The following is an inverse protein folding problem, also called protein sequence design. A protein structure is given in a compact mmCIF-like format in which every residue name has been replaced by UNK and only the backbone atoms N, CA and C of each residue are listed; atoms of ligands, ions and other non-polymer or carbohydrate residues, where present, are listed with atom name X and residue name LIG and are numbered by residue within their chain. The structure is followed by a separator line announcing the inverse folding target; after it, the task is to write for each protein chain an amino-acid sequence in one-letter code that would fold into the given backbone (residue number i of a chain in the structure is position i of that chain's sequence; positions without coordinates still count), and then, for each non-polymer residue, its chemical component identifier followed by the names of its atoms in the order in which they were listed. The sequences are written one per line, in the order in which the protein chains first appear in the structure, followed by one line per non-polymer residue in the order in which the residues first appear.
data_IF_532375623019
#
_entry.id   IF_532375623019
#
_cell.length_a   1.000
_cell.length_b   1.000
_cell.length_c   1.000
_cell.angle_alpha   90.00
_cell.angle_beta   90.00
_cell.angle_gamma   90.00
#
_symmetry.space_group_name_H-M   'P 1'
#
loop_
_entity.id
_entity.type
_entity.pdbx_description
1 polymer ?
#
# COMPACT_ATOMS: atom_id res chain seq x y z
N UNK A 1 1.17 46.04 -52.04
CA UNK A 1 1.57 46.44 -50.78
C UNK A 1 1.93 45.23 -50.06
N UNK A 2 3.21 45.85 -49.11
CA UNK A 2 3.80 44.78 -48.39
C UNK A 2 3.92 44.79 -47.41
N UNK A 3 2.49 43.34 -46.52
CA UNK A 3 2.49 42.79 -45.19
C UNK A 3 4.03 42.56 -44.73
N UNK A 4 4.66 42.86 -43.35
CA UNK A 4 5.59 43.00 -43.35
C UNK A 4 5.63 42.20 -41.62
N UNK A 5 4.26 42.03 -41.57
CA UNK A 5 4.13 40.60 -39.91
C UNK A 5 2.54 40.21 -39.96
N UNK A 6 2.63 39.66 -39.27
CA UNK A 6 0.94 39.32 -38.79
C UNK A 6 0.03 40.18 -38.84
N UNK A 7 -1.37 39.76 -38.95
CA UNK A 7 -2.31 40.84 -38.88
C UNK A 7 -3.11 40.08 -38.15
N UNK A 8 -3.68 40.50 -36.91
CA UNK A 8 -4.28 40.45 -36.00
C UNK A 8 -5.64 40.70 -36.21
N UNK A 9 -6.70 39.70 -36.28
CA UNK A 9 -7.91 40.13 -36.88
C UNK A 9 -9.13 39.41 -35.90
N UNK A 10 -8.56 39.47 -34.71
CA UNK A 10 -9.34 38.71 -33.31
C UNK A 10 -10.00 37.20 -34.04
N UNK A 11 -11.32 36.74 -33.54
CA UNK A 11 -11.90 35.73 -33.86
C UNK A 11 -12.38 36.02 -35.62
N UNK A 12 -11.88 36.52 -36.17
CA UNK A 12 -12.39 36.58 -37.20
C UNK A 12 -11.70 36.13 -38.53
N UNK A 13 -11.93 35.21 -39.15
CA UNK A 13 -11.00 34.05 -40.36
C UNK A 13 -10.51 35.03 -41.36
N UNK A 14 -11.75 36.49 -41.70
CA UNK A 14 -11.36 37.46 -42.72
C UNK A 14 -11.55 38.72 -42.19
N UNK A 15 -10.64 39.41 -42.72
CA UNK A 15 -11.01 41.13 -42.76
C UNK A 15 -10.64 42.10 -44.37
N UNK A 16 -11.73 42.68 -44.40
CA UNK A 16 -11.66 43.35 -45.60
C UNK A 16 -10.68 44.96 -45.16
N UNK A 17 -10.16 45.45 -46.05
CA UNK A 17 -9.38 47.11 -45.76
C UNK A 17 -9.93 47.51 -47.15
N UNK A 18 -11.33 48.36 -47.01
CA UNK A 18 -11.55 48.59 -48.18
C UNK A 18 -10.61 50.11 -48.06
N UNK A 19 -9.76 50.66 -49.41
CA UNK A 19 -9.51 51.61 -50.02
C UNK A 19 -10.02 52.52 -51.03
N UNK A 20 -10.61 53.71 -50.63
CA UNK A 20 -11.08 54.88 -51.58
C UNK A 20 -10.54 55.57 -52.33
N UNK A 21 -9.81 55.28 -53.50
CA UNK A 21 -9.33 56.60 -53.95
C UNK A 21 -9.77 57.39 -54.97
N UNK A 22 -9.89 58.29 -55.33
CA UNK A 22 -9.97 59.70 -55.83
C UNK A 22 -9.00 60.09 -56.79
N UNK A 23 -9.41 59.86 -58.28
CA UNK A 23 -8.64 60.71 -59.09
C UNK A 23 -9.15 61.73 -59.81
N UNK A 24 -8.22 63.05 -59.40
CA UNK A 24 -8.76 64.43 -60.19
C UNK A 24 -7.53 64.40 -61.22
N UNK A 25 -8.55 65.17 -62.37
CA UNK A 25 -7.64 65.47 -63.75
C UNK A 25 -7.01 67.60 -63.79
N UNK A 26 -6.88 67.10 -64.57
CA UNK A 26 -5.98 69.15 -64.50
C UNK A 26 -6.83 69.68 -64.34
N UNK A 27 -8.12 69.82 -65.09
CA UNK A 27 -8.97 71.12 -64.58
C UNK A 27 -10.10 70.79 -63.15
N UNK A 28 -9.48 69.77 -62.92
CA UNK A 28 -10.51 69.41 -61.23
C UNK A 28 -11.58 68.54 -61.58
N UNK A 29 -12.11 67.93 -62.45
CA UNK A 29 -13.08 67.07 -62.16
C UNK A 29 -12.10 65.47 -61.38
N UNK A 30 -13.37 65.58 -60.62
CA UNK A 30 -12.78 63.86 -59.92
C UNK A 30 -13.68 62.46 -60.40
N UNK A 31 -13.30 61.78 -59.76
CA UNK A 31 -13.88 60.13 -60.09
C UNK A 31 -13.58 59.43 -59.10
N UNK A 32 -14.34 58.26 -58.17
CA UNK A 32 -13.96 57.95 -57.58
C UNK A 32 -13.84 56.64 -57.42
N UNK A 33 -12.99 55.47 -56.79
CA UNK A 33 -12.90 54.34 -57.30
C UNK A 33 -12.65 53.42 -55.91
N UNK A 34 -13.03 52.19 -55.93
CA UNK A 34 -12.45 51.22 -54.42
C UNK A 34 -11.79 50.50 -54.71
N UNK A 35 -11.11 49.98 -54.00
CA UNK A 35 -10.10 48.71 -53.85
C UNK A 35 -9.99 47.98 -52.80
N UNK A 36 -10.55 46.69 -52.90
CA UNK A 36 -11.01 46.36 -51.60
C UNK A 36 -10.12 44.88 -51.28
N UNK A 37 -9.02 45.07 -50.16
CA UNK A 37 -8.25 44.09 -49.71
C UNK A 37 -8.81 43.24 -49.18
N UNK A 38 -8.57 41.41 -49.14
CA UNK A 38 -9.07 41.15 -48.35
C UNK A 38 -7.75 40.16 -47.54
N UNK A 39 -7.88 40.21 -46.40
CA UNK A 39 -6.74 39.62 -45.65
C UNK A 39 -7.51 38.07 -44.75
N UNK A 40 -6.76 37.26 -45.35
CA UNK A 40 -7.34 35.65 -44.50
C UNK A 40 -6.26 35.72 -43.69
N UNK A 41 -6.91 34.79 -42.54
CA UNK A 41 -6.12 34.44 -41.01
C UNK A 41 -5.44 33.40 -41.30
N UNK A 42 -4.54 33.31 -40.83
CA UNK A 42 -3.35 32.82 -40.76
C UNK A 42 -3.94 30.94 -40.14
N UNK A 43 -3.01 30.16 -40.62
CA UNK A 43 -3.15 28.93 -39.94
C UNK A 43 -3.45 28.93 -38.15
N UNK A 44 -3.79 27.93 -37.56
CA UNK A 44 -3.97 27.93 -36.44
C UNK A 44 -2.30 26.40 -36.02
N UNK A 45 -1.80 26.94 -35.13
CA UNK A 45 -0.99 26.23 -34.14
C UNK A 45 -1.08 24.68 -34.40
N UNK A 46 -0.57 23.60 -34.74
CA UNK A 46 -1.15 22.54 -35.07
C UNK A 46 -1.06 21.83 -33.65
N UNK A 47 -0.47 22.16 -32.75
CA UNK A 47 -0.31 21.46 -31.53
C UNK A 47 -0.06 19.69 -31.28
N UNK A 48 -0.18 18.72 -30.78
CA UNK A 48 -0.14 17.91 -30.70
C UNK A 48 1.09 17.38 -29.92
N UNK A 49 1.66 18.07 -29.59
CA UNK A 49 3.42 17.66 -29.04
C UNK A 49 3.06 17.28 -27.90
N UNK A 50 4.31 16.32 -27.20
CA UNK A 50 4.18 15.35 -26.18
C UNK A 50 4.64 16.00 -25.22
N UNK A 51 4.76 15.66 -23.62
CA UNK A 51 5.44 16.21 -22.97
C UNK A 51 5.07 14.53 -21.97
N UNK A 52 6.29 14.50 -21.08
CA UNK A 52 6.27 13.34 -19.94
C UNK A 52 7.02 13.92 -18.93
N UNK A 53 6.66 12.96 -17.75
CA UNK A 53 7.47 13.37 -16.53
C UNK A 53 6.53 12.09 -15.67
N UNK A 54 7.91 11.82 -14.95
CA UNK A 54 8.15 10.25 -13.95
C UNK A 54 8.42 11.12 -12.28
N UNK A 55 7.59 10.67 -11.73
CA UNK A 55 7.07 11.04 -10.41
C UNK A 55 7.67 9.43 -9.45
N UNK A 56 8.69 9.22 -8.56
CA UNK A 56 8.38 8.04 -7.64
C UNK A 56 7.60 8.77 -6.47
N UNK A 57 6.43 8.21 -6.09
CA UNK A 57 5.92 7.90 -4.57
C UNK A 57 6.93 8.15 -3.41
N UNK A 58 6.48 8.67 -2.72
CA UNK A 58 6.80 8.69 -0.90
C UNK A 58 6.67 7.74 -0.22
N UNK A 59 7.88 7.77 0.86
CA UNK A 59 7.74 6.55 2.11
C UNK A 59 6.93 7.06 2.99
N UNK A 60 6.47 6.75 3.62
CA UNK A 60 5.57 6.99 5.36
C UNK A 60 6.40 6.57 6.54
N UNK A 61 7.57 5.50 6.28
CA UNK A 61 8.03 5.59 7.17
C UNK A 61 9.40 6.74 7.39
N UNK A 62 9.14 7.89 7.64
CA UNK A 62 10.20 9.49 8.51
C UNK A 62 10.74 9.01 9.17
N UNK A 63 10.78 7.97 10.11
CA UNK A 63 11.22 7.78 11.61
C UNK A 63 12.34 7.27 11.21
N UNK A 64 13.07 6.73 10.19
CA UNK A 64 14.51 6.19 10.09
C UNK A 64 14.94 5.35 11.36
N UNK A 65 14.16 4.36 11.60
CA UNK A 65 14.10 3.44 12.71
C UNK A 65 14.65 1.48 11.92
N UNK A 66 13.81 2.17 10.66
CA UNK A 66 15.00 1.69 9.62
C UNK A 66 15.12 0.34 9.99
N UNK A 67 14.43 -0.78 9.43
CA UNK A 67 15.06 -1.92 8.93
C UNK A 67 16.13 -1.97 8.57
N UNK A 68 15.75 -0.78 7.16
CA UNK A 68 17.28 -0.46 6.43
C UNK A 68 17.96 0.64 6.41
N UNK A 69 19.22 0.79 7.20
CA UNK A 69 19.35 2.28 7.73
C UNK A 69 20.34 2.97 6.09
N UNK A 70 20.20 2.25 5.05
CA UNK A 70 20.52 2.97 3.74
C UNK A 70 19.80 3.27 2.78
N UNK A 71 18.27 3.17 3.10
CA UNK A 71 16.91 3.67 2.69
C UNK A 71 17.47 5.30 2.02
N UNK A 72 17.07 5.51 0.67
CA UNK A 72 17.10 7.00 0.67
C UNK A 72 15.40 7.13 1.12
N UNK A 73 14.95 7.26 1.57
CA UNK A 73 13.59 7.50 2.34
C UNK A 73 13.24 8.97 1.56
N UNK A 74 12.08 8.51 0.87
CA UNK A 74 11.58 10.23 -0.31
C UNK A 74 10.20 10.34 0.88
N UNK A 75 10.35 11.33 1.79
CA UNK A 75 8.77 11.38 2.28
C UNK A 75 8.44 12.38 1.42
N UNK A 76 6.55 12.10 1.60
CA UNK A 76 5.63 13.01 0.89
C UNK A 76 5.84 14.47 1.65
N UNK A 77 5.20 15.65 1.51
CA UNK A 77 4.88 15.37 -0.23
C UNK A 77 5.94 15.30 -1.15
N UNK A 78 5.60 14.33 -2.43
CA UNK A 78 6.96 14.33 -3.62
C UNK A 78 6.29 15.52 -4.73
N UNK A 79 7.51 15.88 -5.63
CA UNK A 79 7.31 16.81 -6.20
C UNK A 79 8.66 16.47 -7.82
N UNK A 80 7.85 16.81 -8.22
CA UNK A 80 8.25 16.95 -10.05
C UNK A 80 7.87 17.83 -10.72
N UNK A 81 8.79 18.35 -11.74
CA UNK A 81 8.82 19.19 -13.10
C UNK A 81 9.41 18.39 -14.35
N UNK A 82 8.28 18.94 -15.31
CA UNK A 82 8.72 18.20 -16.72
C UNK A 82 8.79 19.56 -17.61
N UNK A 83 9.10 19.82 -18.92
CA UNK A 83 9.01 20.62 -19.68
C UNK A 83 9.16 20.68 -21.50
N UNK A 84 8.04 21.02 -22.37
CA UNK A 84 7.74 20.82 -23.33
C UNK A 84 7.74 22.34 -24.05
N UNK A 85 7.76 22.23 -25.37
CA UNK A 85 7.85 23.35 -25.99
C UNK A 85 6.40 23.04 -26.99
N UNK A 86 5.40 23.69 -27.21
CA UNK A 86 4.30 23.69 -28.43
C UNK A 86 5.01 24.90 -29.18
N UNK A 87 4.47 24.70 -30.85
CA UNK A 87 5.20 25.26 -31.70
C UNK A 87 4.15 26.55 -32.34
N UNK A 88 4.18 27.85 -32.37
CA UNK A 88 3.53 28.42 -32.91
C UNK A 88 2.94 27.85 -34.37
N UNK A 89 2.34 28.60 -34.63
CA UNK A 89 1.63 28.67 -36.09
C UNK A 89 2.52 30.05 -36.81
N UNK A 90 1.22 30.36 -37.68
CA UNK A 90 1.11 31.81 -38.08
C UNK A 90 1.38 32.62 -37.25
N UNK A 91 0.68 32.81 -35.88
CA UNK A 91 0.45 33.67 -35.18
C UNK A 91 1.24 33.04 -33.78
N UNK A 92 1.34 33.95 -32.91
CA UNK A 92 2.51 33.26 -31.58
C UNK A 92 1.61 33.51 -30.64
N UNK A 93 2.03 32.31 -30.04
CA UNK A 93 1.04 31.68 -29.52
C UNK A 93 1.00 32.44 -27.81
N UNK A 94 0.38 32.48 -26.81
CA UNK A 94 0.05 33.33 -25.71
C UNK A 94 0.55 32.35 -24.54
N UNK A 95 1.67 32.58 -23.73
CA UNK A 95 2.03 31.83 -22.85
C UNK A 95 0.46 31.84 -21.26
N UNK A 96 0.09 33.06 -20.81
CA UNK A 96 -0.80 33.06 -20.34
C UNK A 96 -1.92 32.08 -20.75
N UNK A 97 -2.37 31.67 -21.98
CA UNK A 97 -3.40 30.99 -22.15
C UNK A 97 -3.66 29.45 -21.62
N UNK A 98 -2.14 28.68 -21.72
CA UNK A 98 -2.21 27.40 -21.20
C UNK A 98 -3.12 27.00 -20.45
N UNK A 99 -3.61 26.03 -20.61
CA UNK A 99 -4.65 25.08 -19.72
C UNK A 99 -4.62 23.72 -20.20
N UNK A 100 -5.63 23.39 -19.26
CA UNK A 100 -5.85 22.06 -19.63
C UNK A 100 -7.08 22.21 -20.48
N UNK A 101 -7.61 21.15 -21.39
CA UNK A 101 -8.64 21.58 -22.42
C UNK A 101 -9.56 21.14 -22.04
N UNK A 102 -10.54 22.66 -22.00
CA UNK A 102 -11.85 22.60 -21.88
C UNK A 102 -12.79 21.47 -22.25
N UNK A 103 -12.50 21.19 -23.78
CA UNK A 103 -13.40 20.63 -24.39
C UNK A 103 -13.36 18.70 -23.95
N UNK A 104 -12.27 18.42 -23.18
CA UNK A 104 -11.85 16.93 -22.70
C UNK A 104 -11.81 16.97 -20.83
N UNK A 105 -11.55 17.92 -20.28
CA UNK A 105 -11.49 18.43 -18.92
C UNK A 105 -12.64 17.21 -18.22
N UNK A 106 -14.13 17.46 -18.91
CA UNK A 106 -15.07 16.72 -18.21
C UNK A 106 -14.73 15.43 -17.97
N UNK A 107 -14.47 14.49 -19.30
CA UNK A 107 -13.60 13.16 -19.37
C UNK A 107 -12.83 13.02 -18.68
N UNK A 108 -11.74 13.68 -18.92
CA UNK A 108 -10.70 13.06 -17.88
C UNK A 108 -10.75 13.58 -16.27
N UNK A 109 -11.56 14.16 -15.90
CA UNK A 109 -11.85 14.56 -14.48
C UNK A 109 -12.96 12.97 -14.26
N UNK A 110 -13.53 12.71 -14.78
CA UNK A 110 -14.78 11.69 -14.85
C UNK A 110 -13.58 10.27 -14.57
N UNK A 111 -12.67 10.12 -16.08
CA UNK A 111 -11.63 9.39 -15.46
C UNK A 111 -11.22 9.21 -13.94
N UNK A 112 -10.68 10.19 -14.06
CA UNK A 112 -9.40 10.16 -12.74
C UNK A 112 -10.51 9.95 -11.42
N UNK A 113 -11.76 10.29 -11.12
CA UNK A 113 -12.86 10.08 -9.93
C UNK A 113 -13.30 8.30 -10.14
N UNK A 114 -12.85 7.47 -11.20
CA UNK A 114 -13.73 6.46 -11.51
C UNK A 114 -11.96 5.28 -11.09
N UNK A 115 -10.97 5.45 -11.37
CA UNK A 115 -9.86 4.76 -11.32
C UNK A 115 -8.87 5.28 -10.43
N UNK A 116 -8.82 6.51 -10.07
CA UNK A 116 -7.92 7.16 -8.82
C UNK A 116 -8.52 7.16 -7.51
N UNK A 117 -7.37 6.06 -6.39
CA UNK A 117 -8.00 5.82 -5.19
C UNK A 117 -6.64 6.02 -4.44
N UNK A 118 -6.93 6.21 -3.06
CA UNK A 118 -5.97 6.96 -2.04
C UNK A 118 -6.43 6.08 -0.77
N UNK A 119 -5.11 4.80 -0.33
CA UNK A 119 -5.55 3.99 0.84
C UNK A 119 -7.02 3.69 0.70
N UNK A 120 -7.57 3.14 -0.47
CA UNK A 120 -8.87 2.62 -0.57
C UNK A 120 -9.79 3.75 -0.81
N UNK A 121 -9.71 4.90 -0.80
CA UNK A 121 -10.73 5.97 -0.74
C UNK A 121 -11.28 6.60 -2.21
N UNK A 122 -11.88 7.16 -2.75
CA UNK A 122 -11.70 7.26 -4.01
C UNK A 122 -11.55 9.15 -3.70
N UNK A 123 -10.64 9.85 -4.66
CA UNK A 123 -10.60 10.53 -4.78
C UNK A 123 -11.66 11.91 -5.55
N UNK A 124 -11.93 12.53 -5.18
CA UNK A 124 -12.52 14.11 -5.63
C UNK A 124 -11.45 14.84 -6.93
N UNK A 125 -11.80 14.97 -7.77
CA UNK A 125 -11.17 16.18 -8.77
C UNK A 125 -11.87 17.39 -9.69
N UNK A 126 -11.03 18.58 -9.73
CA UNK A 126 -11.22 19.43 -9.74
C UNK A 126 -10.39 20.60 -10.49
N UNK A 127 -10.71 21.47 -11.66
CA UNK A 127 -10.17 22.27 -11.71
C UNK A 127 -10.16 23.53 -10.85
N UNK A 128 -8.99 23.96 -10.29
CA UNK A 128 -9.14 25.06 -9.59
C UNK A 128 -9.55 26.72 -9.86
N UNK A 129 -9.43 27.49 -9.42
CA UNK A 129 -9.41 28.80 -9.86
C UNK A 129 -8.14 29.40 -10.26
N UNK A 130 -7.18 28.73 -10.57
CA UNK A 130 -5.94 28.83 -11.19
C UNK A 130 -5.09 28.13 -12.12
N UNK A 131 -6.31 27.07 -12.39
CA UNK A 131 -6.06 26.10 -13.86
C UNK A 131 -5.52 24.98 -13.49
N UNK A 132 -5.61 24.88 -12.10
CA UNK A 132 -4.73 23.88 -11.44
C UNK A 132 -5.75 22.53 -11.20
N UNK A 133 -5.47 21.06 -12.02
CA UNK A 133 -6.24 19.96 -11.87
C UNK A 133 -5.52 19.62 -10.24
N UNK A 134 -6.57 19.56 -9.51
CA UNK A 134 -6.30 18.95 -7.79
C UNK A 134 -7.25 17.73 -7.75
N UNK A 135 -6.92 17.37 -6.82
CA UNK A 135 -7.41 15.49 -6.14
C UNK A 135 -7.46 15.63 -4.57
N UNK A 136 -8.70 15.59 -4.70
CA UNK A 136 -8.61 15.32 -2.44
C UNK A 136 -9.58 14.45 -2.22
N UNK A 137 -8.77 14.04 -1.03
CA UNK A 137 -9.59 12.86 -0.09
C UNK A 137 -11.28 13.30 0.29
N UNK A 138 -11.93 12.79 0.56
CA UNK A 138 -13.05 12.81 1.13
C UNK A 138 -13.44 13.52 2.46
N UNK A 139 -11.87 13.76 2.94
CA UNK A 139 -11.81 14.41 4.44
C UNK A 139 -11.78 15.91 4.11
N UNK A 140 -11.09 16.05 2.71
CA UNK A 140 -10.43 17.75 1.99
C UNK A 140 -9.26 17.76 2.15
N UNK A 141 -8.31 17.02 2.31
CA UNK A 141 -7.00 16.94 2.09
C UNK A 141 -6.67 16.78 0.63
N UNK A 142 -5.64 17.49 0.62
CA UNK A 142 -4.80 17.51 -1.41
C UNK A 142 -4.08 16.02 -1.39
N UNK A 143 -4.71 15.27 -2.15
CA UNK A 143 -3.70 14.21 -2.37
C UNK A 143 -2.64 14.54 -3.22
N UNK A 144 -3.45 14.62 -4.94
CA UNK A 144 -2.50 15.04 -5.72
C UNK A 144 -2.54 16.48 -6.42
N UNK A 145 -1.74 17.42 -7.20
CA UNK A 145 -1.51 18.38 -7.53
C UNK A 145 -1.04 18.65 -9.28
N UNK A 146 -2.27 18.80 -10.43
CA UNK A 146 -1.11 18.72 -11.45
C UNK A 146 -1.08 20.59 -11.89
N UNK A 147 0.11 20.91 -11.94
CA UNK A 147 0.00 22.97 -12.11
C UNK A 147 0.54 23.02 -13.92
N UNK A 148 -0.16 23.48 -14.32
CA UNK A 148 0.37 24.12 -15.73
C UNK A 148 0.97 25.33 -15.60
N UNK A 149 2.27 25.78 -16.53
CA UNK A 149 2.29 27.02 -16.73
C UNK A 149 2.94 27.26 -18.03
N UNK A 150 2.52 28.47 -18.82
CA UNK A 150 3.42 28.95 -19.68
C UNK A 150 4.30 30.03 -19.94
N UNK A 151 5.52 29.86 -20.64
CA UNK A 151 6.62 30.69 -20.66
C UNK A 151 6.99 30.98 -22.07
N UNK A 152 6.83 32.26 -22.52
CA UNK A 152 7.21 32.83 -23.95
C UNK A 152 8.40 32.08 -24.77
N UNK A 153 8.41 31.75 -25.57
CA UNK A 153 9.91 31.50 -26.68
C UNK A 153 9.87 31.60 -27.70
N UNK A 154 9.81 33.13 -27.88
CA UNK A 154 9.14 33.90 -29.20
C UNK A 154 8.09 33.68 -29.81
N UNK A 155 8.17 33.08 -30.92
CA UNK A 155 6.56 32.68 -31.34
C UNK A 155 5.95 31.78 -30.67
N UNK A 156 6.48 30.60 -30.01
CA UNK A 156 6.04 29.63 -29.02
C UNK A 156 5.70 29.51 -27.70
N UNK A 157 5.39 28.34 -27.41
CA UNK A 157 5.39 28.36 -25.39
C UNK A 157 5.87 27.46 -25.08
N UNK A 158 6.86 27.28 -24.04
CA UNK A 158 7.63 26.61 -23.64
C UNK A 158 6.19 25.62 -22.13
N UNK A 159 5.71 25.00 -22.37
CA UNK A 159 5.16 24.41 -21.06
C UNK A 159 5.53 23.83 -20.02
N UNK A 160 5.30 24.20 -18.79
CA UNK A 160 6.14 23.49 -17.84
C UNK A 160 4.99 22.69 -16.93
N UNK A 161 5.07 21.46 -16.97
CA UNK A 161 3.96 20.83 -16.05
C UNK A 161 5.20 20.58 -14.62
N UNK A 162 3.97 20.62 -13.43
CA UNK A 162 4.67 19.94 -11.74
C UNK A 162 3.88 19.23 -11.65
N UNK A 163 4.11 18.22 -10.73
CA UNK A 163 3.21 17.41 -10.01
C UNK A 163 3.39 17.58 -8.38
N UNK A 164 2.52 17.24 -8.04
CA UNK A 164 2.86 17.43 -6.52
C UNK A 164 1.78 16.52 -6.00
N UNK A 165 2.64 15.62 -5.01
CA UNK A 165 1.45 14.66 -4.35
C UNK A 165 2.17 14.21 -2.82
N UNK A 166 0.55 14.45 -2.30
CA UNK A 166 0.77 15.08 -0.85
C UNK A 166 0.88 13.70 0.34
N UNK A 167 0.09 12.25 -0.36
CA UNK A 167 -0.67 11.00 0.19
C UNK A 167 -0.16 10.00 -1.10
N UNK A 168 0.09 8.63 -0.72
CA UNK A 168 0.47 7.53 -1.80
C UNK A 168 -1.13 7.79 -2.13
N UNK A 169 -0.86 6.92 -3.96
CA UNK A 169 -1.84 6.59 -4.60
C UNK A 169 -1.74 5.08 -4.57
N UNK A 170 -2.96 4.85 -4.83
CA UNK A 170 -3.39 3.40 -4.92
C UNK A 170 -2.83 2.80 -6.21
N UNK A 171 -2.04 1.91 -6.49
CA UNK A 171 -1.28 1.32 -7.64
C UNK A 171 -2.48 -0.40 -8.19
N UNK A 172 -3.42 -0.11 -7.66
CA UNK A 172 -4.30 -1.81 -7.60
C UNK A 172 -5.20 -1.57 -8.94
N UNK A 173 -5.17 -0.36 -9.42
CA UNK A 173 -6.35 -0.08 -10.70
C UNK A 173 -5.97 -1.40 -11.88
N UNK A 174 -6.84 -1.09 -13.06
CA UNK A 174 -6.91 -2.01 -14.04
C UNK A 174 -6.13 -1.70 -15.43
N UNK A 175 -5.52 -2.30 -16.49
CA UNK A 175 -5.24 -1.84 -17.50
C UNK A 175 -6.44 -1.21 -18.52
N UNK A 176 -6.64 -0.28 -18.85
CA UNK A 176 -7.90 0.33 -19.02
C UNK A 176 -7.03 1.09 -19.71
N UNK A 177 -8.32 1.71 -20.92
CA UNK A 177 -7.52 2.55 -22.08
C UNK A 177 -8.17 3.70 -21.88
N UNK A 178 -7.67 4.81 -21.74
CA UNK A 178 -8.03 6.34 -21.40
C UNK A 178 -6.70 7.34 -21.08
N UNK A 179 -7.33 8.21 -20.43
CA UNK A 179 -6.69 9.04 -19.81
C UNK A 179 -5.91 8.49 -18.63
N UNK A 180 -6.18 7.28 -17.80
CA UNK A 180 -5.63 7.02 -16.63
C UNK A 180 -5.53 5.44 -17.44
N UNK A 181 -4.15 4.67 -16.85
CA UNK A 181 -3.64 3.58 -17.26
C UNK A 181 -3.02 3.14 -15.63
N UNK A 182 -3.33 1.79 -14.79
CA UNK A 182 -2.56 1.80 -13.47
C UNK A 182 -2.40 0.25 -13.71
N UNK A 183 -0.95 -0.53 -13.95
CA UNK A 183 0.19 -1.68 -14.24
C UNK A 183 0.71 -1.67 -13.72
N UNK A 184 1.18 -2.93 -12.75
CA UNK A 184 2.81 -3.28 -12.53
C UNK A 184 3.01 -2.19 -12.01
N UNK A 185 2.35 -1.39 -10.75
CA UNK A 185 3.19 -0.36 -9.89
C UNK A 185 3.40 0.57 -10.45
N UNK A 186 2.71 1.27 -11.64
CA UNK A 186 2.89 2.62 -12.29
C UNK A 186 1.33 2.63 -12.63
N UNK A 187 0.94 4.32 -12.14
CA UNK A 187 0.38 4.93 -12.97
C UNK A 187 0.47 5.80 -14.27
N UNK A 188 0.03 6.34 -15.01
CA UNK A 188 0.08 6.71 -16.26
C UNK A 188 -1.37 8.00 -16.01
N UNK A 189 -0.86 8.96 -16.36
CA UNK A 189 -2.45 10.14 -15.84
C UNK A 189 -1.72 10.81 -17.51
N UNK A 190 -2.97 10.86 -18.63
CA UNK A 190 -3.05 11.98 -19.98
C UNK A 190 -3.52 13.30 -19.78
N UNK A 191 -2.65 14.26 -19.09
CA UNK A 191 -3.23 15.60 -19.36
C UNK A 191 -3.09 15.96 -20.77
N UNK A 192 -4.49 16.31 -21.58
CA UNK A 192 -5.15 17.70 -22.47
C UNK A 192 -4.30 18.96 -22.32
N UNK A 193 -3.40 18.98 -23.27
CA UNK A 193 -2.84 20.80 -22.91
C UNK A 193 -3.72 21.58 -23.35
N UNK A 194 -4.16 22.40 -24.13
CA UNK A 194 -4.75 23.54 -25.21
C UNK A 194 -4.35 24.85 -24.75
N UNK A 195 -3.45 25.75 -25.81
CA UNK A 195 -3.25 27.43 -25.84
C UNK A 195 -3.61 27.65 -26.81
N UNK A 196 -3.87 29.28 -26.89
CA UNK A 196 -4.46 30.24 -27.59
C UNK A 196 -3.50 31.11 -28.20
N UNK A 197 -3.29 31.42 -29.54
CA UNK A 197 -2.55 32.34 -30.26
C UNK A 197 -2.93 33.33 -29.83
N UNK A 198 -2.93 34.40 -30.44
CA UNK A 198 -3.02 36.27 -30.37
C UNK A 198 -4.31 37.02 -30.43
N UNK A 199 -4.88 35.81 -31.60
CA UNK A 199 -6.60 36.38 -32.26
C UNK A 199 -7.26 35.54 -31.44
N UNK A 200 -6.80 34.22 -30.93
CA UNK A 200 -8.13 33.66 -30.09
C UNK A 200 -8.39 31.65 -29.97
N UNK A 201 -7.56 31.95 -30.95
CA UNK A 201 -7.48 30.20 -31.90
C UNK A 201 -6.85 29.21 -30.89
N UNK A 202 -7.38 27.83 -30.97
CA UNK A 202 -7.09 26.71 -29.99
C UNK A 202 -6.02 26.27 -30.61
N UNK A 203 -5.16 25.06 -30.53
CA UNK A 203 -4.10 24.49 -31.13
C UNK A 203 -5.66 23.55 -31.81
N UNK A 204 -5.07 23.27 -33.50
CA UNK A 204 -5.95 22.52 -33.93
C UNK A 204 -6.13 21.03 -33.40
N UNK A 205 -4.52 20.36 -32.47
CA UNK A 205 -4.69 18.78 -31.87
C UNK A 205 -4.09 19.50 -30.17
N UNK A 206 -4.59 19.17 -29.32
CA UNK A 206 -4.27 19.81 -28.17
C UNK A 206 -3.38 19.20 -27.84
N UNK A 207 -2.14 19.48 -27.14
CA UNK A 207 -0.76 18.73 -26.68
C UNK A 207 -1.30 17.90 -25.37
N UNK A 208 -0.82 17.03 -25.45
CA UNK A 208 -0.19 16.03 -24.50
C UNK A 208 0.59 16.09 -23.25
N UNK A 209 0.48 15.57 -21.95
CA UNK A 209 1.50 15.39 -20.77
C UNK A 209 1.17 13.98 -20.65
N UNK A 210 1.68 13.34 -20.35
CA UNK A 210 1.74 11.77 -19.92
C UNK A 210 2.57 11.82 -18.28
N UNK A 211 2.16 12.00 -17.53
CA UNK A 211 2.80 11.57 -16.34
C UNK A 211 2.61 10.08 -15.30
N UNK A 212 3.89 10.06 -15.22
CA UNK A 212 3.88 8.29 -14.93
C UNK A 212 4.34 8.84 -13.36
N UNK A 213 3.63 7.98 -12.93
CA UNK A 213 3.51 7.39 -10.94
C UNK A 213 3.87 6.34 -10.86
N UNK A 214 5.19 6.20 -10.49
CA UNK A 214 5.84 4.65 -9.73
C UNK A 214 5.49 4.79 -8.48
N UNK A 215 5.21 3.46 -8.22
CA UNK A 215 4.63 2.85 -6.75
C UNK A 215 5.90 3.24 -6.14
N UNK A 216 5.62 3.24 -4.39
CA UNK A 216 7.09 3.50 -3.79
C UNK A 216 7.72 1.86 -3.05
N UNK A 217 8.21 2.10 -2.04
CA UNK A 217 8.70 1.25 -1.23
C UNK A 217 7.63 0.36 -0.89
N UNK A 218 7.63 -1.16 -0.96
CA UNK A 218 6.79 -2.05 -0.78
C UNK A 218 7.20 -2.09 0.95
N UNK A 219 6.29 -2.48 1.78
CA UNK A 219 6.34 -2.80 3.21
C UNK A 219 7.58 -3.97 3.57
N UNK A 220 8.37 -3.51 4.88
CA UNK A 220 9.24 -5.04 5.16
C UNK A 220 9.15 -5.21 6.69
N UNK A 221 9.31 -6.36 7.04
CA UNK A 221 9.63 -6.55 8.47
C UNK A 221 10.93 -6.63 8.52
N UNK A 222 11.36 -6.27 10.20
CA UNK A 222 13.02 -6.32 10.39
C UNK A 222 12.67 -7.42 10.98
N UNK A 223 14.17 -7.79 11.63
CA UNK A 223 14.11 -9.13 12.98
C UNK A 223 13.83 -8.94 14.11
N UNK A 224 12.57 -10.11 14.33
CA UNK A 224 12.37 -9.66 15.63
C UNK A 224 13.08 -10.10 16.54
N UNK A 225 13.26 -9.45 17.76
CA UNK A 225 14.19 -9.67 19.16
C UNK A 225 13.69 -10.91 20.14
N UNK A 226 12.36 -11.70 19.45
CA UNK A 226 11.33 -12.40 20.50
C UNK A 226 10.70 -12.23 21.90
N UNK A 227 10.34 -13.25 21.90
CA UNK A 227 9.90 -12.79 23.15
C UNK A 227 9.77 -14.03 24.13
N UNK A 228 10.57 -14.13 25.37
CA UNK A 228 10.41 -15.23 26.04
C UNK A 228 9.71 -15.54 27.47
N UNK A 229 9.02 -16.60 27.57
CA UNK A 229 8.00 -17.07 28.33
C UNK A 229 8.10 -18.20 29.40
N UNK A 230 8.25 -17.79 30.66
CA UNK A 230 8.51 -18.63 31.61
C UNK A 230 7.13 -19.06 32.02
N UNK A 231 7.14 -20.75 31.66
CA UNK A 231 5.89 -21.82 32.15
C UNK A 231 5.88 -21.77 33.76
N UNK A 232 6.73 -21.88 34.30
CA UNK A 232 6.63 -21.72 36.14
C UNK A 232 5.99 -20.01 36.67
N UNK A 233 6.05 -19.12 35.94
CA UNK A 233 5.82 -18.03 36.40
C UNK A 233 4.81 -17.15 35.59
N UNK A 234 4.62 -17.25 34.32
CA UNK A 234 4.22 -16.34 33.16
C UNK A 234 2.71 -17.20 32.77
N UNK A 235 2.58 -18.63 33.32
CA UNK A 235 1.32 -19.05 32.52
C UNK A 235 -0.07 -17.89 32.28
N UNK A 236 -0.47 -18.14 31.52
CA UNK A 236 -1.87 -17.53 31.47
C UNK A 236 -1.42 -16.05 31.63
N UNK A 237 -0.64 -15.43 31.87
CA UNK A 237 -0.04 -13.86 31.28
C UNK A 237 0.01 -13.61 29.89
N UNK A 238 -0.34 -12.38 30.06
CA UNK A 238 0.00 -11.70 28.13
C UNK A 238 1.19 -10.99 28.28
N UNK A 239 1.87 -11.32 27.26
CA UNK A 239 3.65 -11.16 27.22
C UNK A 239 3.21 -10.50 25.35
N UNK A 240 3.71 -9.22 25.53
CA UNK A 240 3.69 -8.56 24.04
C UNK A 240 4.87 -8.55 23.77
N UNK A 241 5.10 -8.29 22.48
CA UNK A 241 6.18 -8.26 21.96
C UNK A 241 5.97 -7.41 20.95
N UNK A 242 7.20 -7.37 19.50
CA UNK A 242 7.03 -5.88 18.97
C UNK A 242 8.03 -6.81 17.03
N UNK A 243 7.26 -7.01 16.36
CA UNK A 243 8.59 -7.19 15.26
C UNK A 243 8.62 -5.88 14.31
N UNK A 244 9.58 -5.52 14.45
CA UNK A 244 10.32 -3.87 13.61
C UNK A 244 9.55 -4.41 12.16
N UNK A 245 8.72 -3.39 12.01
CA UNK A 245 7.56 -3.18 10.61
C UNK A 245 8.05 -1.82 10.20
N UNK A 246 8.77 -1.44 8.88
CA UNK A 246 8.51 -0.41 7.88
C UNK A 246 7.51 -0.91 6.76
N UNK A 247 6.52 0.25 6.97
CA UNK A 247 5.43 0.55 6.30
C UNK A 247 5.48 0.84 4.86
N UNK A 248 6.64 1.59 4.60
CA UNK A 248 7.17 1.79 3.37
C UNK A 248 5.75 2.71 2.49
N UNK A 249 5.65 3.08 1.33
CA UNK A 249 4.58 3.72 1.10
C UNK A 249 3.38 4.57 0.93
N UNK A 250 2.77 3.03 1.59
CA UNK A 250 1.57 2.36 1.69
C UNK A 250 1.22 1.86 3.36
N UNK A 251 0.09 2.67 3.79
CA UNK A 251 -0.13 2.40 5.28
C UNK A 251 -0.62 0.67 5.45
N UNK A 252 -0.43 -0.30 6.39
CA UNK A 252 -0.45 -1.33 6.55
C UNK A 252 -2.19 -1.70 6.43
N UNK A 253 -3.02 -2.51 5.57
CA UNK A 253 -4.58 -2.72 5.88
C UNK A 253 -3.88 -4.14 6.59
N UNK A 254 -3.38 -5.21 6.12
CA UNK A 254 -3.77 -6.45 6.98
C UNK A 254 -2.21 -7.04 7.74
N UNK A 255 -2.37 -7.49 8.35
CA UNK A 255 -0.99 -8.34 8.77
C UNK A 255 -1.81 -9.95 9.55
N UNK A 256 -1.86 -11.22 8.98
CA UNK A 256 -2.27 -12.53 9.47
C UNK A 256 -1.19 -13.33 9.57
N UNK A 257 -1.39 -14.50 10.04
CA UNK A 257 -0.48 -15.49 10.02
C UNK A 257 -0.68 -16.19 8.77
N UNK A 258 0.30 -17.00 8.35
CA UNK A 258 0.54 -17.72 7.14
C UNK A 258 -0.16 -19.25 7.49
N UNK A 259 -1.12 -19.53 6.70
CA UNK A 259 -1.76 -21.06 6.88
C UNK A 259 -1.09 -22.49 6.92
N UNK A 260 -0.03 -21.68 6.80
CA UNK A 260 1.27 -22.97 7.21
C UNK A 260 2.55 -22.47 8.13
N UNK A 261 2.21 -23.25 9.47
CA UNK A 261 3.46 -22.81 10.86
C UNK A 261 4.26 -24.07 10.84
N UNK A 262 5.91 -24.15 9.96
CA UNK A 262 6.43 -25.14 10.12
C UNK A 262 7.08 -24.54 11.68
N UNK A 263 6.88 -23.88 12.33
CA UNK A 263 7.99 -23.67 13.24
C UNK A 263 6.70 -24.15 14.88
N UNK A 264 5.68 -24.40 14.02
CA UNK A 264 4.79 -25.96 14.65
C UNK A 264 5.18 -27.04 14.79
N UNK A 265 5.70 -27.36 14.23
CA UNK A 265 5.30 -28.85 13.76
C UNK A 265 6.90 -29.51 14.99
N UNK A 266 6.16 -30.77 15.39
CA UNK A 266 6.82 -31.51 15.97
C UNK A 266 6.37 -31.01 17.96
N UNK A 267 5.97 -29.74 17.99
CA UNK A 267 4.75 -29.64 19.53
C UNK A 267 4.40 -30.22 19.73
N UNK A 268 4.45 -30.57 21.50
CA UNK A 268 3.34 -31.48 22.16
C UNK A 268 3.30 -30.84 23.07
N UNK A 269 2.33 -31.35 23.82
CA UNK A 269 1.56 -30.51 24.99
C UNK A 269 1.27 -32.16 25.96
N UNK A 270 1.49 -32.64 27.03
CA UNK A 270 1.54 -33.47 27.99
C UNK A 270 1.48 -34.77 27.26
N UNK A 271 2.70 -35.00 26.13
CA UNK A 271 3.39 -36.12 25.35
C UNK A 271 2.83 -36.00 24.49
N UNK A 272 1.70 -35.24 23.93
CA UNK A 272 0.73 -35.81 22.44
C UNK A 272 0.94 -35.29 21.59
N UNK A 273 0.43 -34.86 20.28
CA UNK A 273 0.64 -34.08 19.24
C UNK A 273 -0.30 -32.80 19.65
N UNK A 274 0.30 -31.55 19.24
CA UNK A 274 -0.87 -30.34 19.05
C UNK A 274 -1.10 -30.12 17.51
N UNK A 275 -2.21 -28.97 17.40
CA UNK A 275 -2.79 -28.51 16.63
C UNK A 275 -3.07 -27.50 16.66
N UNK A 276 -3.40 -26.76 15.53
CA UNK A 276 -3.06 -24.88 15.52
C UNK A 276 -4.42 -24.45 14.83
N UNK A 277 -4.92 -23.66 14.71
CA UNK A 277 -6.02 -22.94 13.74
C UNK A 277 -5.79 -21.37 13.57
N UNK A 278 -5.39 -20.88 12.34
CA UNK A 278 -5.39 -19.62 12.12
C UNK A 278 -6.72 -19.06 11.69
N UNK A 279 -7.03 -17.67 12.20
CA UNK A 279 -8.32 -16.96 11.75
C UNK A 279 -7.90 -15.54 11.65
N UNK A 280 -7.07 -15.00 10.72
CA UNK A 280 -6.54 -13.67 10.17
C UNK A 280 -5.47 -13.69 10.86
N UNK A 281 -5.70 -12.52 11.97
CA UNK A 281 -4.49 -12.02 12.78
C UNK A 281 -4.29 -12.50 13.92
N UNK A 282 -5.11 -13.60 14.28
CA UNK A 282 -5.26 -14.84 15.54
C UNK A 282 -4.81 -15.96 15.03
N UNK A 283 -3.51 -16.69 15.73
CA UNK A 283 -3.08 -18.15 15.42
C UNK A 283 -3.44 -18.63 17.18
N UNK A 284 -3.93 -20.08 17.11
CA UNK A 284 -4.52 -21.09 18.02
C UNK A 284 -3.46 -22.15 18.12
N UNK A 285 -3.05 -22.67 19.24
CA UNK A 285 -2.48 -23.82 19.36
C UNK A 285 -3.59 -24.74 20.70
N UNK A 286 -3.87 -25.72 19.97
CA UNK A 286 -5.24 -27.00 20.74
C UNK A 286 -3.65 -28.38 21.20
N UNK A 287 -4.31 -28.43 22.45
CA UNK A 287 -4.25 -29.70 22.57
C UNK A 287 -4.81 -31.28 22.04
N UNK A 288 -4.58 -32.36 22.55
CA UNK A 288 -5.80 -33.55 21.92
C UNK A 288 -6.28 -33.28 22.30
N UNK A 289 -7.35 -32.82 23.66
CA UNK A 289 -8.66 -32.55 23.77
C UNK A 289 -9.42 -31.14 23.24
N UNK A 290 -8.84 -30.43 22.28
CA UNK A 290 -9.03 -29.33 22.25
C UNK A 290 -9.20 -28.01 22.84
N UNK A 291 -8.27 -28.07 23.83
CA UNK A 291 -7.96 -27.03 24.57
C UNK A 291 -6.98 -26.08 24.19
N UNK A 292 -6.95 -24.36 24.39
CA UNK A 292 -5.98 -23.80 24.19
C UNK A 292 -4.53 -24.24 24.90
N UNK A 293 -3.33 -24.15 24.57
CA UNK A 293 -2.35 -24.37 24.86
C UNK A 293 -1.67 -22.78 24.61
N UNK A 294 -2.02 -22.26 23.38
CA UNK A 294 -1.11 -21.26 23.19
C UNK A 294 -1.79 -20.34 22.19
N UNK A 295 -2.06 -19.18 22.45
CA UNK A 295 -2.99 -18.07 21.47
C UNK A 295 -1.89 -16.99 21.31
N UNK A 296 -1.97 -16.41 20.21
CA UNK A 296 -0.83 -15.56 19.92
C UNK A 296 -1.86 -14.18 18.65
N UNK A 297 -2.15 -13.07 18.79
CA UNK A 297 -2.23 -12.19 18.03
C UNK A 297 -1.54 -11.15 17.72
N UNK A 298 -1.65 -10.86 16.61
CA UNK A 298 -0.72 -9.54 15.80
C UNK A 298 -1.49 -8.72 15.66
N UNK A 299 -1.42 -7.52 15.88
CA UNK A 299 -1.53 -5.98 15.08
C UNK A 299 -1.15 -5.69 13.59
N UNK A 300 -1.38 -4.28 12.96
CA UNK A 300 -1.19 -3.97 11.74
C UNK A 300 -0.04 -3.54 11.90
N UNK A 301 0.25 -2.68 13.18
CA UNK A 301 2.00 -2.10 13.30
C UNK A 301 3.06 -3.12 14.17
N UNK A 302 2.70 -4.31 13.88
CA UNK A 302 3.79 -5.21 13.93
C UNK A 302 3.63 -5.85 15.83
N UNK A 303 2.82 -4.53 16.61
CA UNK A 303 2.79 -5.32 17.88
C UNK A 303 2.20 -6.55 18.14
N UNK A 304 2.35 -7.45 18.73
CA UNK A 304 1.87 -8.60 18.85
C UNK A 304 1.95 -9.18 20.56
N UNK A 305 1.02 -10.21 20.86
CA UNK A 305 0.79 -10.61 22.22
C UNK A 305 0.77 -12.08 21.96
N UNK A 306 1.41 -12.44 23.27
CA UNK A 306 1.02 -14.26 23.30
C UNK A 306 0.29 -14.52 24.84
N UNK A 307 -0.33 -15.49 24.89
CA UNK A 307 -0.71 -16.44 26.18
C UNK A 307 -0.74 -17.63 25.75
N UNK A 308 0.10 -18.31 27.04
CA UNK A 308 0.66 -19.83 26.80
C UNK A 308 -0.24 -19.91 28.29
N UNK A 309 -1.46 -20.52 27.99
CA UNK A 309 -2.50 -21.32 28.81
C UNK A 309 -2.16 -22.89 29.35
N UNK A 310 -1.73 -23.04 28.35
CA UNK A 310 -1.43 -25.53 28.64
C UNK A 310 -0.12 -25.03 29.09
N UNK A 311 0.60 -26.69 28.98
CA UNK A 311 1.94 -26.85 28.88
C UNK A 311 2.39 -26.93 27.34
N UNK A 312 3.65 -26.31 27.10
CA UNK A 312 4.05 -27.04 26.28
C UNK A 312 4.92 -28.05 26.42
N UNK A 313 5.28 -28.90 25.60
CA UNK A 313 6.90 -29.49 26.16
C UNK A 313 8.15 -29.53 25.58
N UNK A 314 8.73 -29.03 26.16
CA UNK A 314 10.40 -28.95 25.74
C UNK A 314 10.81 -30.39 25.81
N UNK A 315 11.77 -30.62 24.52
CA UNK A 315 12.54 -31.79 24.55
C UNK A 315 13.59 -32.06 25.78
N UNK A 316 14.59 -32.68 25.68
CA UNK A 316 15.82 -32.79 26.83
C UNK A 316 16.11 -30.96 26.50
N UNK A 317 15.83 -29.83 26.37
CA UNK A 317 15.96 -28.88 26.44
C UNK A 317 15.02 -28.07 27.62
N UNK A 318 15.40 -26.99 28.10
CA UNK A 318 14.75 -26.34 29.06
C UNK A 318 14.23 -25.40 28.56
N UNK A 319 14.36 -25.35 27.29
CA UNK A 319 13.47 -24.22 26.35
C UNK A 319 13.36 -24.84 24.86
N UNK A 320 12.38 -24.30 24.42
CA UNK A 320 11.72 -24.71 23.23
C UNK A 320 11.64 -23.10 22.10
N UNK A 321 12.31 -23.10 20.88
CA UNK A 321 11.71 -21.99 20.35
C UNK A 321 10.89 -22.18 18.90
N UNK A 322 9.66 -21.03 19.31
CA UNK A 322 8.78 -21.53 18.22
C UNK A 322 8.81 -20.36 17.20
N UNK A 323 9.14 -20.08 15.43
CA UNK A 323 9.27 -19.48 15.26
C UNK A 323 7.36 -19.22 14.13
N UNK A 324 6.77 -17.92 13.83
CA UNK A 324 5.30 -18.48 13.82
C UNK A 324 5.55 -16.94 12.26
N UNK A 325 5.09 -17.51 11.05
CA UNK A 325 5.18 -16.69 9.88
C UNK A 325 4.12 -15.91 9.61
N UNK A 326 4.23 -14.62 9.37
CA UNK A 326 3.18 -13.50 9.06
C UNK A 326 3.22 -13.13 7.56
N UNK A 327 2.50 -12.51 7.23
CA UNK A 327 2.31 -11.43 5.89
C UNK A 327 1.42 -10.64 5.86
N UNK A 328 2.31 -9.71 5.43
CA UNK A 328 1.82 -7.84 5.89
C UNK A 328 0.99 -7.60 4.58
N UNK A 329 0.07 -7.34 4.52
CA UNK A 329 -0.47 -6.42 3.24
C UNK A 329 -0.35 -5.03 3.30
N UNK A 330 0.24 -3.91 2.88
CA UNK A 330 -0.90 -2.78 2.89
C UNK A 330 -1.99 -2.00 1.94
N UNK A 331 -2.34 -1.27 1.98
CA UNK A 331 -3.57 -0.65 1.54
C UNK A 331 -3.76 -0.59 -0.44
N UNK A 332 -2.70 -0.81 -0.86
CA UNK A 332 -2.72 -1.10 -2.26
C UNK A 332 -2.37 -2.62 -3.00
N UNK A 333 -2.17 -2.87 -1.53
CA UNK A 333 -2.25 -4.64 -1.96
C UNK A 333 -0.50 -4.98 -1.97
N UNK A 334 0.17 -4.24 -2.13
CA UNK A 334 1.99 -4.89 -2.17
C UNK A 334 1.52 -5.91 -0.71
N UNK A 335 2.76 -7.23 -0.89
CA UNK A 335 2.94 -8.18 0.19
C UNK A 335 4.16 -8.46 0.88
N UNK A 336 4.36 -8.36 2.15
CA UNK A 336 5.75 -9.22 2.61
C UNK A 336 5.44 -9.67 3.67
N UNK A 337 6.85 -11.17 3.68
CA UNK A 337 6.66 -12.31 4.75
C UNK A 337 7.28 -11.78 6.02
N UNK A 338 6.87 -11.93 7.47
CA UNK A 338 8.02 -11.71 8.24
C UNK A 338 7.38 -13.35 9.15
N UNK A 339 8.59 -13.30 9.75
CA UNK A 339 8.67 -13.84 11.18
C UNK A 339 9.05 -13.68 12.45
N UNK A 340 7.97 -14.14 13.63
CA UNK A 340 7.88 -13.90 14.87
C UNK A 340 8.61 -14.78 15.76
N UNK A 341 9.72 -14.45 16.19
CA UNK A 341 10.20 -15.84 17.64
C UNK A 341 9.76 -15.55 19.32
N UNK A 342 9.06 -16.45 19.36
CA UNK A 342 8.51 -17.22 20.53
C UNK A 342 9.41 -18.31 21.58
N UNK A 343 10.11 -17.54 22.64
CA UNK A 343 11.25 -18.59 23.34
C UNK A 343 9.89 -19.19 24.38
N UNK A 344 9.95 -20.41 24.51
CA UNK A 344 9.14 -20.99 25.75
C UNK A 344 10.16 -22.14 26.73
N UNK A 345 10.15 -21.40 27.93
CA UNK A 345 11.03 -22.18 29.28
C UNK A 345 10.31 -23.19 29.92
N UNK A 346 11.02 -23.66 29.93
CA UNK A 346 10.45 -25.47 31.16
C UNK A 346 10.01 -25.34 32.02
N UNK A 347 8.83 -25.33 32.79
CA UNK A 347 8.37 -25.26 33.63
C UNK A 347 8.92 -25.78 35.01
N UNK A 348 8.47 -25.98 36.28
CA UNK A 348 8.96 -26.78 37.19
C UNK A 348 8.30 -28.76 37.32
N UNK A 349 9.94 -29.24 37.44
CA UNK A 349 9.02 -30.88 37.24
C UNK A 349 8.38 -31.48 38.03
N UNK A 350 7.80 -32.31 37.78
CA UNK A 350 6.71 -32.54 38.53
C UNK A 350 7.47 -33.20 40.12
N UNK A 351 6.54 -32.84 41.20
CA UNK A 351 6.91 -32.95 42.54
C UNK A 351 7.50 -34.17 42.96
N UNK A 352 7.00 -35.50 42.20
CA UNK A 352 7.52 -36.73 42.48
C UNK A 352 7.23 -37.23 43.95
N UNK A 353 7.43 -38.54 44.28
CA UNK A 353 7.19 -38.72 45.56
C UNK A 353 5.92 -39.41 46.56
N UNK A 354 5.03 -39.60 45.77
CA UNK A 354 4.02 -39.82 46.31
C UNK A 354 3.93 -41.08 46.97
N UNK A 355 4.33 -41.59 47.82
CA UNK A 355 4.16 -43.04 49.03
C UNK A 355 2.80 -43.11 48.94
N UNK A 356 2.42 -44.40 48.61
CA UNK A 356 1.29 -45.13 48.40
C UNK A 356 1.48 -45.95 49.74
N UNK A 357 0.92 -46.08 51.03
CA UNK A 357 1.03 -47.46 51.91
C UNK A 357 -0.17 -47.79 51.26
N UNK A 358 0.29 -49.22 50.54
CA UNK A 358 -1.06 -50.17 50.68
C UNK A 358 -1.44 -50.93 51.55
N UNK A 359 -2.26 -50.77 52.58
CA UNK A 359 -3.10 -51.72 54.05
C UNK A 359 -3.58 -52.70 53.25
N UNK A 360 -3.25 -54.22 53.45
CA UNK A 360 -3.49 -55.17 52.61
C UNK A 360 -4.14 -55.61 53.98
N UNK A 361 -5.47 -55.83 54.31
CA UNK A 361 -6.55 -56.44 55.48
C UNK A 361 -6.30 -57.68 55.08
N UNK A 362 -5.52 -58.12 56.07
CA UNK A 362 -6.23 -59.95 55.88
C UNK A 362 -7.46 -60.57 56.43
N UNK A 363 -8.46 -60.91 55.22
CA UNK A 363 -9.68 -61.42 55.81
C UNK A 363 -8.89 -63.08 56.02
N UNK A 364 -9.28 -63.44 57.34
CA UNK A 364 -9.13 -64.98 57.70
C UNK A 364 -10.48 -65.59 56.81
N UNK A 365 -10.07 -65.80 56.14
CA UNK A 365 -11.03 -66.85 55.78
C UNK A 365 -10.61 -68.29 56.74
N UNK A 366 -11.66 -68.56 57.85
CA UNK A 366 -12.11 -69.46 58.20
C UNK A 366 -12.62 -70.80 57.70
N UNK A 367 -11.95 -71.83 57.34
CA UNK A 367 -11.95 -72.78 57.36
C UNK A 367 -12.82 -73.66 58.06
N UNK A 368 -14.35 -74.21 58.14
CA UNK A 368 -14.50 -74.91 58.95
C UNK A 368 -14.57 -76.36 58.70
N UNK A 369 -13.65 -77.22 59.76
CA UNK A 369 -14.11 -78.64 59.36
C UNK A 369 -12.89 -78.95 60.97
N UNK A 370 -13.93 -79.91 61.79
CA UNK A 370 -13.48 -80.87 62.60
C UNK A 370 -12.10 -81.33 62.95
N UNK A 371 -12.12 -80.75 64.44
CA UNK A 371 -10.07 -81.19 65.14
C UNK A 371 -9.49 -81.20 64.26
N UNK A 372 -8.41 -80.22 64.54
CA UNK A 372 -7.13 -80.08 64.78
C UNK A 372 -6.24 -78.81 65.05
N UNK A 373 -5.51 -78.41 66.24
CA UNK A 373 -4.48 -77.57 67.17
C UNK A 373 -4.34 -76.41 66.24
N UNK A 374 -4.99 -75.31 66.47
CA UNK A 374 -4.05 -73.93 65.80
C UNK A 374 -2.78 -73.71 65.91
N UNK A 375 -1.61 -73.92 64.67
CA UNK A 375 -0.60 -73.88 64.27
C UNK A 375 -0.81 -72.19 64.18
N UNK A 376 -0.10 -71.36 64.74
CA UNK A 376 0.33 -69.94 64.86
C UNK A 376 1.44 -70.03 63.85
N UNK A 377 1.15 -69.34 62.58
CA UNK A 377 2.10 -68.93 61.67
C UNK A 377 2.58 -67.30 61.77
N UNK A 378 3.51 -66.81 61.98
CA UNK A 378 4.16 -65.87 61.88
C UNK A 378 4.92 -65.33 60.70
N UNK A 379 4.50 -64.10 59.47
CA UNK A 379 4.96 -63.93 58.47
C UNK A 379 5.93 -62.80 59.01
N UNK A 380 7.02 -62.44 58.21
CA UNK A 380 8.02 -61.48 58.45
C UNK A 380 7.77 -61.20 56.49
N UNK A 381 7.68 -59.88 56.29
CA UNK A 381 6.96 -59.01 55.64
C UNK A 381 8.47 -58.73 54.65
N UNK A 382 9.43 -58.78 54.35
CA UNK A 382 10.35 -57.99 53.84
C UNK A 382 10.73 -58.99 52.57
N UNK A 383 10.17 -59.90 52.21
CA UNK A 383 10.39 -60.10 50.73
C UNK A 383 9.04 -60.89 50.37
N UNK A 384 8.63 -60.43 49.20
CA UNK A 384 7.53 -60.90 48.30
C UNK A 384 8.09 -62.06 47.35
N UNK A 385 7.64 -63.42 47.79
CA UNK A 385 7.90 -64.29 46.87
C UNK A 385 6.60 -65.04 46.46
N UNK A 386 5.45 -64.40 45.88
CA UNK A 386 4.38 -65.59 45.48
C UNK A 386 5.02 -66.80 44.79
N UNK A 387 4.86 -67.92 45.55
CA UNK A 387 4.95 -68.88 44.31
C UNK A 387 3.46 -69.78 44.51
N UNK A 388 2.78 -69.95 43.46
CA UNK A 388 1.37 -70.77 43.78
C UNK A 388 2.03 -72.08 42.69
N UNK A 389 2.00 -72.67 44.09
CA UNK A 389 1.97 -74.71 44.14
C UNK A 389 0.25 -74.59 43.88
N UNK A 390 -0.18 -74.90 42.73
CA UNK A 390 -1.18 -76.03 42.96
C UNK A 390 -1.01 -77.55 42.72
N UNK A 391 -1.62 -78.05 44.02
CA UNK A 391 -2.27 -79.83 43.63
C UNK A 391 -3.48 -79.64 43.93
#
# INVERSE_FOLDING_TARGET
MKVTGPIDQGNSESTNIDLNVTATDKDGDTTDGSMDITITDGTNATGGDQGALTLNEGDLDTAGDGVNPNDTDTSYPASQSGSFVIKAGEDSLVSGSVKIDPALQSDLITELQNELTSGGETLTFDVDGNGNLVGKLPNGDVAVTVILSGEQQGQDVKVTVTIEQNVPLDHNGSDGTGYITSASDVIHINVPVQATDTDGDDLDTPANVDITITDGANPSFGADSGVMIDETTQKGDVIPGQIPLDVGSDAIDTIHFQSDQPGLAGITSNGEATTFTVVGNILTVLDSAGDSVMTVTIATDGSYEVTVTGPVDQSDSESTNIVLNVTATDKDGDTTDGAMDITITDGTNAAGGVQGAVTLERRRFGCCWRRCKPKRYRYDISSIAIWLVCD
#
